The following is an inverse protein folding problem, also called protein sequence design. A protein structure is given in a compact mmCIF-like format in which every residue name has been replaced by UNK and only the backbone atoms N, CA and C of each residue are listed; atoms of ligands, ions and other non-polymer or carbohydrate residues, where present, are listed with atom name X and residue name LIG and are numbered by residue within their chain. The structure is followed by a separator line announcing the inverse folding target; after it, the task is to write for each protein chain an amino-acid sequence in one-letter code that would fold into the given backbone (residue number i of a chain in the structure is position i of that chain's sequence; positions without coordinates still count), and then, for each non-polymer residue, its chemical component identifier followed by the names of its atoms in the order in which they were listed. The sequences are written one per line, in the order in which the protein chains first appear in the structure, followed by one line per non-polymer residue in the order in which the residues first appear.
data_IF_890300241069
#
_entry.id   IF_890300241069
#
_cell.length_a   1.000
_cell.length_b   1.000
_cell.length_c   1.000
_cell.angle_alpha   90.00
_cell.angle_beta   90.00
_cell.angle_gamma   90.00
#
_symmetry.space_group_name_H-M   'P 1'
#
loop_
_entity.id
_entity.type
_entity.pdbx_description
1 polymer ?
#
# COMPACT_ATOMS: atom_id res chain seq x y z
N UNK A 1 -47.99 -10.05 -38.97
CA UNK A 1 -47.15 -8.90 -38.60
C UNK A 1 -46.71 -8.19 -37.05
N UNK A 2 -47.52 -8.34 -36.45
CA UNK A 2 -47.61 -7.43 -35.18
C UNK A 2 -46.88 -8.28 -34.05
N UNK A 3 -47.09 -9.30 -34.39
CA UNK A 3 -45.54 -10.71 -33.50
C UNK A 3 -44.67 -10.73 -33.38
N UNK A 4 -44.01 -10.16 -34.98
CA UNK A 4 -42.64 -10.09 -35.46
C UNK A 4 -42.14 -9.07 -34.66
N UNK A 5 -42.87 -7.84 -35.14
CA UNK A 5 -42.41 -6.91 -34.41
C UNK A 5 -42.55 -6.82 -33.02
N UNK A 6 -43.31 -7.56 -32.45
CA UNK A 6 -43.02 -7.99 -30.45
C UNK A 6 -41.68 -8.31 -30.08
N UNK A 7 -41.39 -9.70 -31.24
CA UNK A 7 -40.55 -10.50 -30.92
C UNK A 7 -39.01 -9.27 -30.95
N UNK A 8 -39.15 -8.93 -32.14
CA UNK A 8 -37.94 -8.14 -32.59
C UNK A 8 -37.15 -7.05 -31.29
N UNK A 9 -38.58 -6.09 -30.91
CA UNK A 9 -37.91 -5.94 -29.85
C UNK A 9 -37.84 -6.36 -28.19
N UNK A 10 -38.53 -7.32 -28.05
CA UNK A 10 -37.98 -8.10 -27.08
C UNK A 10 -36.65 -8.72 -26.82
N UNK A 11 -36.25 -9.09 -28.24
CA UNK A 11 -35.03 -9.09 -28.44
C UNK A 11 -33.96 -8.25 -28.57
N UNK A 12 -34.14 -7.09 -28.63
CA UNK A 12 -33.37 -5.76 -28.56
C UNK A 12 -33.40 -5.48 -27.20
N UNK A 13 -33.94 -5.42 -25.77
CA UNK A 13 -34.23 -5.24 -24.76
C UNK A 13 -33.29 -5.79 -23.99
N UNK A 14 -33.76 -7.66 -24.28
CA UNK A 14 -32.62 -8.62 -23.83
C UNK A 14 -31.43 -8.44 -23.99
N UNK A 15 -30.69 -7.83 -25.84
CA UNK A 15 -29.31 -7.58 -25.79
C UNK A 15 -29.30 -6.68 -24.93
N UNK A 16 -29.72 -5.60 -24.90
CA UNK A 16 -29.74 -4.22 -23.85
C UNK A 16 -29.37 -4.63 -22.47
N UNK A 17 -30.02 -5.48 -21.88
CA UNK A 17 -30.34 -5.82 -20.54
C UNK A 17 -28.38 -6.20 -20.53
N UNK A 18 -28.12 -7.60 -21.14
CA UNK A 18 -27.48 -8.27 -21.12
C UNK A 18 -25.75 -7.18 -21.74
N UNK A 19 -25.78 -6.43 -22.01
CA UNK A 19 -24.82 -5.39 -22.53
C UNK A 19 -24.39 -4.52 -21.27
N UNK A 20 -25.71 -4.05 -20.87
CA UNK A 20 -26.03 -3.03 -19.38
C UNK A 20 -25.04 -4.28 -17.82
N UNK A 21 -26.04 -5.38 -18.11
CA UNK A 21 -25.30 -6.59 -17.23
C UNK A 21 -23.79 -6.51 -17.53
N UNK A 22 -23.33 -6.86 -18.51
CA UNK A 22 -21.62 -7.01 -19.35
C UNK A 22 -21.27 -5.80 -18.66
N UNK A 23 -21.41 -4.77 -18.96
CA UNK A 23 -20.55 -3.51 -18.55
C UNK A 23 -20.78 -3.18 -17.29
N UNK A 24 -21.33 -3.46 -16.64
CA UNK A 24 -21.76 -3.69 -14.68
C UNK A 24 -21.04 -4.85 -14.36
N UNK A 25 -20.69 -5.59 -14.77
CA UNK A 25 -19.94 -6.70 -14.12
C UNK A 25 -18.15 -6.13 -14.68
N UNK A 26 -18.18 -5.87 -15.50
CA UNK A 26 -16.50 -5.45 -15.84
C UNK A 26 -16.40 -3.97 -15.46
N UNK A 27 -17.09 -3.01 -15.43
CA UNK A 27 -16.92 -1.34 -14.52
C UNK A 27 -16.44 -1.69 -13.05
N UNK A 28 -17.43 -2.92 -12.41
CA UNK A 28 -17.21 -3.13 -10.50
C UNK A 28 -15.71 -3.74 -10.42
N UNK A 29 -15.63 -4.79 -11.46
CA UNK A 29 -14.34 -5.73 -10.81
C UNK A 29 -13.77 -6.40 -12.41
N UNK A 30 -12.71 -5.87 -12.73
CA UNK A 30 -12.38 -6.03 -13.84
C UNK A 30 -11.21 -7.30 -13.06
N UNK A 31 -11.04 -7.79 -11.79
CA UNK A 31 -10.44 -8.54 -11.42
C UNK A 31 -11.29 -9.65 -10.90
N UNK A 32 -12.56 -9.78 -11.38
CA UNK A 32 -12.88 -11.29 -11.00
C UNK A 32 -12.93 -12.58 -11.87
N UNK A 33 -12.58 -12.38 -13.59
CA UNK A 33 -12.20 -13.26 -14.49
C UNK A 33 -10.85 -13.60 -14.26
N UNK A 34 -9.70 -12.83 -13.91
CA UNK A 34 -8.11 -13.15 -13.96
C UNK A 34 -7.92 -12.75 -13.00
N UNK A 35 -9.00 -13.00 -11.62
CA UNK A 35 -7.73 -12.88 -10.18
C UNK A 35 -7.30 -13.91 -9.73
N UNK A 36 -6.85 -14.79 -10.15
CA UNK A 36 -6.33 -15.88 -9.86
C UNK A 36 -4.29 -15.96 -9.73
N UNK A 37 -4.25 -14.84 -9.22
CA UNK A 37 -2.90 -15.05 -9.15
C UNK A 37 -2.19 -13.47 -8.49
N UNK A 38 -3.01 -12.37 -7.90
CA UNK A 38 -3.01 -11.76 -6.86
C UNK A 38 -3.89 -11.87 -5.62
N UNK A 39 -3.48 -13.36 -4.97
CA UNK A 39 -3.79 -12.84 -3.50
C UNK A 39 -3.30 -11.45 -3.13
N UNK A 40 -4.00 -9.79 -3.33
CA UNK A 40 -3.55 -8.92 -2.36
C UNK A 40 -3.68 -9.44 -1.04
N UNK A 41 -2.19 -9.92 -0.41
CA UNK A 41 -1.98 -9.86 0.89
C UNK A 41 -3.06 -8.93 1.20
N UNK A 42 -4.32 -8.63 2.08
CA UNK A 42 -4.82 -7.38 2.78
C UNK A 42 -3.99 -7.75 3.68
N UNK A 43 -2.60 -7.44 4.33
CA UNK A 43 -1.86 -7.47 5.68
C UNK A 43 -2.58 -6.37 6.12
N UNK A 44 -3.76 -6.80 7.26
CA UNK A 44 -4.61 -6.02 7.74
C UNK A 44 -2.90 -4.65 8.58
N UNK A 45 -3.09 -3.71 8.65
CA UNK A 45 -2.27 -2.92 9.10
C UNK A 45 -1.76 -3.13 10.64
N UNK A 46 -2.91 -3.96 11.28
CA UNK A 46 -2.24 -4.75 12.42
C UNK A 46 -1.25 -6.01 12.40
N UNK A 47 -1.44 -6.80 11.14
CA UNK A 47 -0.78 -8.31 11.17
C UNK A 47 0.44 -7.62 10.65
N UNK A 48 1.15 -6.24 9.98
CA UNK A 48 2.39 -5.58 9.92
C UNK A 48 3.13 -5.13 11.67
N UNK A 49 1.90 -4.93 12.11
CA UNK A 49 2.86 -4.82 13.33
C UNK A 49 3.34 -5.24 14.20
N UNK A 50 2.13 -6.74 14.25
CA UNK A 50 2.83 -8.10 15.06
C UNK A 50 3.83 -8.55 14.60
N UNK A 51 4.91 -8.66 13.38
CA UNK A 51 6.26 -9.48 13.39
C UNK A 51 6.54 -8.68 11.87
N UNK A 52 7.20 -7.67 12.19
CA UNK A 52 8.30 -6.63 11.06
C UNK A 52 9.57 -7.92 10.33
N UNK A 53 9.57 -8.94 11.70
CA UNK A 53 10.55 -9.60 11.32
C UNK A 53 10.69 -11.12 10.25
N UNK A 54 9.17 -11.27 9.84
CA UNK A 54 8.97 -12.42 8.98
C UNK A 54 8.36 -11.68 7.33
N UNK A 55 8.51 -10.48 7.53
CA UNK A 55 8.35 -10.00 6.08
C UNK A 55 9.34 -9.42 5.25
N UNK A 56 9.05 -9.54 4.16
CA UNK A 56 10.30 -9.65 2.63
C UNK A 56 9.66 -7.68 2.29
N UNK A 57 10.91 -6.93 3.10
CA UNK A 57 10.63 -5.56 2.49
C UNK A 57 10.75 -4.94 1.79
N UNK A 58 12.14 -5.73 0.78
CA UNK A 58 12.82 -5.10 -0.53
C UNK A 58 11.60 -5.97 -1.44
N UNK A 59 11.09 -6.84 -1.30
CA UNK A 59 10.27 -7.30 -2.40
C UNK A 59 8.89 -6.63 -2.35
N UNK A 60 8.15 -6.55 -1.09
CA UNK A 60 7.20 -5.75 -1.25
C UNK A 60 7.14 -4.24 -1.71
N UNK A 61 8.48 -3.54 -1.14
CA UNK A 61 8.76 -2.54 -1.47
C UNK A 61 8.19 -1.97 -3.23
N UNK A 62 9.23 -3.21 -4.08
CA UNK A 62 9.46 -2.95 -5.25
C UNK A 62 8.12 -3.38 -6.10
N UNK A 63 7.13 -4.39 -5.16
CA UNK A 63 5.98 -4.47 -5.50
C UNK A 63 4.56 -3.18 -5.82
N UNK A 64 5.03 -2.45 -4.10
CA UNK A 64 4.23 -1.22 -4.27
C UNK A 64 4.84 -0.24 -5.29
N UNK A 65 6.28 0.04 -5.38
CA UNK A 65 6.47 0.99 -6.50
C UNK A 65 5.97 0.63 -8.12
N UNK A 66 6.16 -0.66 -8.34
CA UNK A 66 5.09 -1.18 -9.50
C UNK A 66 3.81 -0.77 -9.42
N UNK A 67 3.27 -0.96 -8.68
CA UNK A 67 1.54 -0.43 -8.63
C UNK A 67 1.47 1.10 -8.40
N UNK A 68 2.74 1.98 -8.34
CA UNK A 68 2.07 3.46 -7.79
C UNK A 68 1.70 3.58 -6.83
N UNK A 69 2.02 2.53 -5.97
CA UNK A 69 1.15 3.08 -4.39
C UNK A 69 2.21 3.41 -3.84
N UNK A 70 2.96 4.75 -3.61
CA UNK A 70 3.64 4.90 -2.99
C UNK A 70 3.25 5.89 -1.48
N UNK A 71 2.41 5.38 -1.18
CA UNK A 71 1.81 5.88 0.26
C UNK A 71 1.95 3.98 0.78
N UNK A 72 2.12 3.19 0.56
CA UNK A 72 2.47 1.80 0.99
C UNK A 72 3.76 1.59 0.84
N UNK A 73 4.58 2.02 -0.22
CA UNK A 73 5.56 2.06 -0.24
C UNK A 73 6.69 2.66 0.74
N UNK A 74 6.06 3.69 0.76
CA UNK A 74 6.49 4.09 2.17
C UNK A 74 6.69 4.12 3.66
N UNK A 75 5.44 3.50 4.04
CA UNK A 75 4.97 2.87 4.87
C UNK A 75 6.13 1.61 5.55
N UNK A 76 5.90 0.69 4.36
CA UNK A 76 7.64 -0.40 3.93
C UNK A 76 8.39 0.18 4.43
N UNK A 77 8.88 1.17 3.66
CA UNK A 77 10.56 1.89 3.89
C UNK A 77 10.65 1.98 5.36
N UNK A 78 9.53 2.80 5.76
CA UNK A 78 9.70 3.13 7.45
C UNK A 78 9.51 1.66 8.39
N UNK A 79 8.81 0.51 8.18
CA UNK A 79 9.10 -0.36 9.04
C UNK A 79 10.40 -1.04 8.89
N UNK A 80 10.45 -1.46 7.51
CA UNK A 80 12.03 -1.26 6.92
C UNK A 80 13.22 -1.17 7.96
N UNK A 81 12.89 0.53 8.10
CA UNK A 81 14.41 1.07 9.23
C UNK A 81 14.20 0.82 10.45
N UNK A 82 12.81 0.46 10.87
CA UNK A 82 13.10 -0.05 12.14
C UNK A 82 13.38 -1.76 12.37
N UNK A 83 12.65 -2.24 11.41
CA UNK A 83 13.50 -3.89 11.23
C UNK A 83 15.08 -3.48 11.67
N UNK A 84 15.73 -2.80 10.47
CA UNK A 84 17.17 -2.37 10.68
C UNK A 84 18.26 -2.02 11.63
N UNK A 85 16.98 -0.82 12.57
CA UNK A 85 17.87 -0.24 13.82
C UNK A 85 17.41 -1.49 14.81
N UNK A 86 16.33 -2.40 14.59
CA UNK A 86 16.41 -3.41 15.56
C UNK A 86 17.36 -4.35 15.65
N UNK A 87 17.64 -5.13 14.45
CA UNK A 87 18.78 -6.14 14.10
C UNK A 87 20.28 -5.25 14.41
N UNK A 88 20.35 -4.11 14.40
CA UNK A 88 21.53 -3.58 14.65
C UNK A 88 21.49 -3.38 16.68
N UNK A 89 20.67 -4.11 17.31
CA UNK A 89 20.36 -3.40 19.11
C UNK A 89 20.13 -1.89 19.34
N UNK A 90 19.82 -0.78 18.26
CA UNK A 90 20.04 0.25 18.53
C UNK A 90 18.64 0.70 18.87
N UNK A 91 17.38 0.39 18.52
CA UNK A 91 16.26 -0.08 19.27
C UNK A 91 15.55 -1.01 19.61
N UNK A 92 14.53 -1.40 20.77
CA UNK A 92 13.88 -2.32 21.07
C UNK A 92 12.15 -2.19 20.51
N UNK A 93 12.39 -3.35 19.47
CA UNK A 93 10.80 -3.56 18.16
C UNK A 93 10.15 -3.77 19.40
N UNK A 94 8.55 -3.46 19.94
CA UNK A 94 7.61 -3.21 20.44
C UNK A 94 6.75 -2.81 19.54
N UNK A 95 5.46 -3.44 19.31
CA UNK A 95 3.96 -3.09 17.84
C UNK A 95 3.09 -1.96 19.13
N UNK A 96 3.52 -1.41 20.70
CA UNK A 96 3.08 -0.57 21.23
C UNK A 96 3.32 0.69 21.49
N UNK A 97 4.89 0.85 21.12
CA UNK A 97 5.28 1.97 21.11
C UNK A 97 5.32 2.64 20.09
N UNK A 98 5.56 4.22 20.68
CA UNK A 98 5.21 4.86 19.04
C UNK A 98 6.77 5.71 19.09
N UNK A 99 6.28 6.20 17.64
CA UNK A 99 7.65 6.75 17.14
C UNK A 99 8.70 7.36 17.73
N UNK A 100 8.07 8.52 19.03
CA UNK A 100 8.65 9.22 19.88
C UNK A 100 9.16 8.41 20.83
N UNK A 101 8.81 6.75 20.84
CA UNK A 101 9.82 5.74 22.16
C UNK A 101 11.09 5.66 21.51
N UNK A 102 10.79 5.22 20.05
CA UNK A 102 11.99 4.41 19.75
C UNK A 102 13.17 5.87 19.24
N UNK A 103 12.84 7.12 19.14
CA UNK A 103 13.43 8.01 18.81
C UNK A 103 14.32 8.21 20.46
N UNK A 104 13.50 8.42 21.24
CA UNK A 104 14.35 8.35 22.43
C UNK A 104 15.21 7.16 22.71
N UNK A 105 15.49 6.11 22.11
CA UNK A 105 15.99 5.02 22.66
C UNK A 105 17.50 4.89 21.72
N UNK A 106 17.66 5.97 20.97
CA UNK A 106 18.55 6.23 19.70
C UNK A 106 19.68 7.20 20.70
N UNK A 107 20.80 7.09 20.37
CA UNK A 107 21.96 7.17 21.54
C UNK A 107 22.91 8.07 20.39
N UNK A 108 22.84 8.23 19.01
CA UNK A 108 23.33 9.05 18.26
C UNK A 108 22.70 9.85 17.43
N UNK A 109 23.17 11.31 17.83
CA UNK A 109 22.44 12.54 17.61
C UNK A 109 22.09 12.47 15.69
N UNK A 110 23.32 11.85 14.69
CA UNK A 110 23.25 11.65 13.73
C UNK A 110 21.83 11.06 13.16
N UNK A 111 21.76 9.52 13.65
CA UNK A 111 21.28 8.55 13.55
C UNK A 111 19.78 9.34 13.91
N UNK A 112 19.96 10.03 15.27
CA UNK A 112 18.36 10.36 15.80
C UNK A 112 17.60 11.72 14.54
N UNK A 113 18.79 12.48 14.27
CA UNK A 113 17.58 13.44 13.15
C UNK A 113 17.74 12.79 12.22
N UNK A 114 18.21 11.38 11.59
CA UNK A 114 17.99 11.48 10.36
C UNK A 114 16.23 10.01 10.42
N UNK A 115 16.24 9.56 11.68
CA UNK A 115 15.50 9.17 12.06
C UNK A 115 14.00 10.01 12.33
N UNK A 116 14.48 10.97 12.97
CA UNK A 116 13.55 11.80 12.91
C UNK A 116 13.08 12.79 11.37
N UNK A 117 13.81 12.79 10.68
CA UNK A 117 13.03 13.29 9.48
C UNK A 117 11.85 11.92 8.71
N UNK A 118 12.71 10.77 8.77
CA UNK A 118 11.73 9.70 8.25
C UNK A 118 10.53 9.56 9.14
N UNK A 119 10.48 10.17 10.57
CA UNK A 119 8.94 9.85 11.24
C UNK A 119 7.90 11.11 10.53
N UNK A 120 9.06 11.86 9.97
CA UNK A 120 8.30 13.26 9.74
C UNK A 120 7.59 13.03 8.20
N UNK A 121 8.35 12.06 7.83
CA UNK A 121 7.75 11.88 6.16
C UNK A 121 6.45 11.03 6.51
N UNK A 122 6.83 9.56 6.65
CA UNK A 122 5.78 8.51 7.31
C UNK A 122 4.08 9.33 7.82
N UNK A 123 4.56 9.69 8.92
CA UNK A 123 3.27 10.48 9.59
C UNK A 123 2.83 11.74 8.24
N UNK A 124 3.21 12.55 8.23
CA UNK A 124 2.67 13.27 6.34
C UNK A 124 2.30 12.60 5.73
N UNK A 125 2.85 11.33 4.83
CA UNK A 125 2.27 11.00 3.71
C UNK A 125 1.02 9.71 4.34
N UNK A 126 1.42 8.97 5.43
CA UNK A 126 0.32 7.86 6.01
C UNK A 126 -0.53 8.44 6.71
N UNK A 127 -0.46 9.38 7.76
CA UNK A 127 -1.69 9.89 8.12
C UNK A 127 -2.77 11.24 8.01
N UNK A 128 -1.68 12.13 7.31
CA UNK A 128 -1.87 13.33 6.58
C UNK A 128 -2.70 12.83 5.33
N UNK A 129 -2.79 11.77 4.52
CA UNK A 129 -3.72 11.42 3.81
C UNK A 129 -3.06 12.37 2.17
N UNK A 130 -1.98 12.94 2.15
CA UNK A 130 -1.55 13.24 0.73
C UNK A 130 -0.71 11.71 0.10
N UNK A 131 -1.28 12.46 -1.48
CA UNK A 131 -0.89 11.25 -2.24
C UNK A 131 0.25 11.70 -2.59
N UNK A 132 1.39 11.17 -2.39
CA UNK A 132 2.76 11.40 -2.86
C UNK A 132 2.85 10.91 -4.26
N UNK A 133 3.60 12.07 -5.49
CA UNK A 133 3.76 11.70 -6.47
C UNK A 133 4.86 10.82 -6.76
N UNK A 134 5.19 10.35 -8.05
CA UNK A 134 6.89 9.70 -8.03
C UNK A 134 8.09 10.33 -7.87
N UNK A 135 7.81 11.41 -8.70
CA UNK A 135 9.20 12.92 -7.94
C UNK A 135 9.30 13.10 -6.38
N UNK A 136 8.20 12.80 -5.96
CA UNK A 136 8.21 13.05 -4.11
C UNK A 136 8.37 12.01 -3.92
N UNK A 137 7.63 10.66 -4.22
CA UNK A 137 7.96 9.68 -3.45
C UNK A 137 10.06 8.91 -3.78
N UNK A 138 10.68 9.57 -4.94
CA UNK A 138 12.13 9.23 -4.94
C UNK A 138 13.33 10.45 -3.78
N UNK A 139 12.14 11.85 -3.95
CA UNK A 139 13.09 12.31 -2.82
C UNK A 139 12.91 11.47 -1.76
N UNK A 140 12.14 11.18 -0.83
CA UNK A 140 11.66 10.65 0.26
C UNK A 140 12.26 9.62 0.60
N UNK A 141 12.36 9.02 -0.87
CA UNK A 141 13.44 7.21 -0.77
C UNK A 141 14.85 7.54 -0.11
N UNK A 142 15.53 8.94 -0.35
CA UNK A 142 16.80 8.75 -0.19
C UNK A 142 17.07 8.92 1.36
N UNK A 143 15.70 9.32 1.87
CA UNK A 143 16.00 9.56 3.52
C UNK A 143 16.03 8.28 4.12
N UNK A 144 15.03 7.26 3.03
CA UNK A 144 14.86 5.63 3.92
C UNK A 144 16.37 4.61 3.89
N UNK A 145 16.80 5.30 2.75
CA UNK A 145 18.11 4.31 2.31
C UNK A 145 19.27 4.95 3.23
N UNK A 146 19.33 5.43 3.91
CA UNK A 146 20.17 6.04 5.02
C UNK A 146 20.72 4.57 6.10
N UNK A 147 19.56 3.87 6.25
CA UNK A 147 19.68 3.33 7.21
C UNK A 147 20.06 1.60 6.68
#
# INVERSE_FOLDING_TARGET
YTINILRFFAILIVGFLLYILGRYLMSKDGNFLFGKRNRKIKITAQDLEENIHEINFPQSILMFEKQQDYRSAIRYHFLYALKKLTDKNLIDWNPEKTNRDYLKELKNNQLKEDFRRIIYIYDYIWYGEFQAEETDYQHYKTYFNKF
#
